data_IF_520267411471
#
_entry.id   IF_520267411471
#
_cell.length_a   1.000
_cell.length_b   1.000
_cell.length_c   1.000
_cell.angle_alpha   90.00
_cell.angle_beta   90.00
_cell.angle_gamma   90.00
#
_symmetry.space_group_name_H-M   'P 1'
#
loop_
_entity.id
_entity.type
_entity.pdbx_description
1 polymer ?
#
# COMPACT_ATOMS: atom_id res chain seq x y z
N UNK A 1 -22.98 6.47 -5.12
CA UNK A 1 -22.56 7.63 -4.77
C UNK A 1 -22.81 8.97 -5.64
N UNK A 2 -23.18 9.37 -6.36
CA UNK A 2 -23.34 10.33 -7.61
C UNK A 2 -22.37 11.25 -7.03
N UNK A 3 -22.64 11.78 -5.98
CA UNK A 3 -21.39 13.42 -5.23
C UNK A 3 -19.86 12.28 -4.86
N UNK A 4 -19.77 11.48 -5.34
CA UNK A 4 -18.56 10.76 -4.80
C UNK A 4 -17.47 9.96 -6.40
N UNK A 5 -18.39 10.30 -7.41
CA UNK A 5 -17.86 9.83 -8.78
C UNK A 5 -17.11 11.21 -9.57
N UNK A 6 -15.61 11.63 -8.99
CA UNK A 6 -14.93 12.36 -9.36
C UNK A 6 -14.10 11.96 -10.78
N UNK A 7 -13.24 13.11 -11.06
CA UNK A 7 -12.47 12.88 -11.93
C UNK A 7 -11.34 11.96 -11.90
N UNK A 8 -11.08 10.97 -12.47
CA UNK A 8 -9.40 10.18 -12.36
C UNK A 8 -8.49 11.68 -12.13
N UNK A 9 -8.03 12.20 -12.67
CA UNK A 9 -7.33 13.13 -12.44
C UNK A 9 -7.58 13.86 -11.46
N UNK A 10 -8.36 14.48 -11.03
CA UNK A 10 -8.91 15.07 -9.40
C UNK A 10 -8.22 13.85 -8.30
N UNK A 11 -9.00 12.64 -8.53
CA UNK A 11 -8.60 11.73 -7.54
C UNK A 11 -6.83 11.22 -8.13
N UNK A 12 -6.38 11.01 -8.47
CA UNK A 12 -4.74 10.95 -9.02
C UNK A 12 -3.92 12.43 -8.33
N UNK A 13 -4.09 13.11 -8.72
CA UNK A 13 -3.48 14.70 -8.15
C UNK A 13 -3.88 14.98 -6.60
N UNK A 14 -5.01 14.70 -6.35
CA UNK A 14 -5.35 14.46 -5.07
C UNK A 14 -4.43 13.90 -3.76
N UNK A 15 -4.59 12.52 -4.39
CA UNK A 15 -4.02 11.60 -3.77
C UNK A 15 -2.49 11.14 -3.72
N UNK A 16 -1.58 12.25 -4.73
CA UNK A 16 -0.27 12.72 -4.98
C UNK A 16 -0.16 13.61 -4.43
N UNK A 17 -0.97 14.85 -3.28
CA UNK A 17 -0.95 16.28 -3.19
C UNK A 17 0.13 16.39 -1.65
N UNK A 18 1.13 15.98 -1.57
CA UNK A 18 2.32 15.80 -0.40
C UNK A 18 2.50 17.17 0.25
N UNK A 19 1.97 16.75 2.07
CA UNK A 19 2.21 18.31 2.66
C UNK A 19 3.90 18.70 2.10
N UNK A 20 3.92 19.87 1.99
CA UNK A 20 5.24 20.22 2.06
C UNK A 20 6.08 20.11 0.52
N UNK A 21 5.62 19.67 -0.60
CA UNK A 21 6.08 19.35 -1.65
C UNK A 21 5.25 20.01 -2.29
N UNK A 22 3.42 19.53 -2.62
CA UNK A 22 2.57 19.78 -3.45
C UNK A 22 1.73 20.56 -2.56
N UNK A 23 1.03 21.99 -3.12
CA UNK A 23 -0.62 22.42 -3.03
C UNK A 23 -1.60 21.25 -2.81
N UNK A 24 -2.21 21.45 -1.40
CA UNK A 24 -3.87 20.85 -1.81
C UNK A 24 -4.10 21.15 -2.93
N UNK A 25 -5.42 20.07 -3.11
CA UNK A 25 -6.20 19.87 -4.21
C UNK A 25 -7.40 20.00 -4.29
N UNK A 26 -8.10 20.94 -4.66
CA UNK A 26 -9.54 21.66 -4.91
C UNK A 26 -10.79 21.34 -6.18
N UNK A 27 -11.72 20.60 -5.61
CA UNK A 27 -12.43 20.57 -6.81
C UNK A 27 -13.96 20.03 -6.61
N UNK A 28 -14.99 20.21 -7.13
CA UNK A 28 -16.10 19.89 -6.88
C UNK A 28 -16.68 18.76 -7.69
N UNK A 29 -17.71 18.08 -7.16
CA UNK A 29 -18.96 17.35 -8.26
C UNK A 29 -20.07 17.89 -8.04
N UNK A 30 -20.45 17.06 -9.23
CA UNK A 30 -22.23 17.54 -9.36
C UNK A 30 -22.96 16.24 -9.79
N UNK A 31 -24.17 15.87 -9.12
CA UNK A 31 -25.41 14.87 -9.39
C UNK A 31 -25.92 16.11 -10.63
N UNK A 32 -26.10 15.58 -11.47
CA UNK A 32 -26.76 15.99 -12.21
C UNK A 32 -28.50 15.34 -12.54
N UNK A 33 -28.68 14.62 -11.57
CA UNK A 33 -30.08 14.62 -11.25
C UNK A 33 -30.86 15.21 -10.64
N UNK A 34 -29.91 15.75 -9.07
CA UNK A 34 -30.24 17.06 -8.38
C UNK A 34 -29.93 17.92 -8.53
N UNK A 35 -28.97 18.16 -8.88
CA UNK A 35 -27.93 19.76 -9.71
C UNK A 35 -27.07 19.86 -8.15
N UNK A 36 -27.22 18.82 -7.04
CA UNK A 36 -26.14 19.22 -5.97
C UNK A 36 -24.41 19.26 -5.67
N UNK A 37 -24.15 19.69 -5.47
CA UNK A 37 -22.86 20.09 -5.31
C UNK A 37 -22.32 19.68 -4.09
N UNK A 38 -20.64 18.57 -4.08
CA UNK A 38 -19.77 18.32 -3.15
C UNK A 38 -18.46 18.56 -3.55
N UNK A 39 -17.72 19.95 -2.44
CA UNK A 39 -16.75 20.18 -2.50
C UNK A 39 -15.82 19.06 -1.88
N UNK A 40 -14.80 18.71 -2.43
CA UNK A 40 -12.92 18.02 -2.15
C UNK A 40 -12.10 19.48 -1.89
N UNK A 41 -11.56 18.98 -0.67
CA UNK A 41 -10.29 19.44 -0.06
C UNK A 41 -9.15 18.92 -0.05
N UNK A 42 -8.28 18.07 -0.76
CA UNK A 42 -7.98 16.69 -0.55
C UNK A 42 -5.95 16.97 -0.10
N UNK A 43 -5.68 16.29 0.49
CA UNK A 43 -4.10 16.31 0.55
C UNK A 43 -3.53 15.13 0.38
N UNK A 44 -2.07 14.37 0.34
CA UNK A 44 -1.84 12.80 0.19
C UNK A 44 -2.11 12.57 0.95
N UNK A 45 -2.81 10.85 0.35
CA UNK A 45 -3.36 10.01 0.74
C UNK A 45 -2.71 9.27 1.97
N UNK A 46 -0.67 9.44 2.07
CA UNK A 46 -0.04 8.88 2.40
C UNK A 46 -0.73 9.64 4.39
N UNK A 47 -0.46 10.68 4.99
CA UNK A 47 -1.19 11.45 5.67
C UNK A 47 -2.62 10.37 6.39
N UNK A 48 -3.32 9.64 5.74
CA UNK A 48 -4.14 8.80 6.45
C UNK A 48 -3.64 7.20 6.08
N UNK A 49 -3.11 6.85 4.79
CA UNK A 49 -3.20 5.21 4.50
C UNK A 49 -1.84 5.28 3.39
N UNK A 50 -0.37 5.44 4.00
CA UNK A 50 0.94 5.32 3.72
C UNK A 50 0.99 3.85 3.16
N UNK A 51 0.59 2.63 3.66
CA UNK A 51 0.03 1.62 3.21
C UNK A 51 -1.13 1.06 2.98
N UNK A 52 -2.24 1.62 1.62
CA UNK A 52 -3.18 1.01 2.06
C UNK A 52 -3.70 -0.42 2.16
N UNK A 53 -2.56 -1.16 2.32
CA UNK A 53 -3.39 -2.66 2.06
C UNK A 53 -3.95 -2.95 3.20
N UNK A 54 -4.43 -2.47 4.39
CA UNK A 54 -5.46 -2.52 5.33
C UNK A 54 -6.46 -2.29 5.10
N UNK A 55 -6.66 -1.37 4.39
CA UNK A 55 -8.00 0.21 4.26
C UNK A 55 -8.49 -1.20 2.34
N UNK A 56 -7.61 -1.57 1.85
CA UNK A 56 -8.34 -2.55 0.95
C UNK A 56 -9.14 -3.22 1.26
N UNK A 57 -8.66 -4.23 2.37
CA UNK A 57 -9.31 -5.07 2.79
C UNK A 57 -10.63 -5.02 3.57
N UNK A 58 -10.35 -3.49 4.47
CA UNK A 58 -11.44 -3.16 5.07
C UNK A 58 -12.56 -2.79 4.06
N UNK A 59 -12.47 -2.00 3.07
CA UNK A 59 -12.99 -2.01 1.95
C UNK A 59 -14.23 -3.33 1.19
N UNK A 60 -13.13 -4.05 0.68
CA UNK A 60 -13.64 -4.83 0.33
C UNK A 60 -14.87 -5.90 1.32
N UNK A 61 -14.18 -6.23 2.52
CA UNK A 61 -14.97 -7.01 3.84
C UNK A 61 -16.12 -6.24 3.58
N UNK A 62 -16.55 -4.95 4.23
CA UNK A 62 -17.45 -3.77 3.91
C UNK A 62 -18.14 -4.17 2.75
N UNK A 63 -18.00 -4.12 1.55
CA UNK A 63 -18.50 -4.23 0.57
C UNK A 63 -19.45 -5.45 0.70
N UNK A 64 -18.83 -6.37 1.16
CA UNK A 64 -19.37 -7.75 1.11
C UNK A 64 -20.47 -7.98 2.13
N UNK A 65 -20.33 -7.27 3.28
CA UNK A 65 -21.44 -7.39 4.56
C UNK A 65 -22.32 -6.93 3.88
N UNK A 66 -22.29 -5.12 3.17
CA UNK A 66 -22.89 -4.40 2.81
C UNK A 66 -24.57 -5.00 1.90
N UNK A 67 -23.33 -5.89 0.47
CA UNK A 67 -24.08 -6.50 -0.56
C UNK A 67 -24.65 -8.01 -0.08
N UNK A 68 -24.54 -8.59 1.54
CA UNK A 68 -24.88 -9.77 1.57
C UNK A 68 -24.55 -10.83 0.65
N UNK A 69 -23.61 -10.32 0.29
CA UNK A 69 -22.96 -11.24 -0.98
C UNK A 69 -22.47 -12.62 -0.09
N UNK A 70 -22.68 -13.55 -0.56
CA UNK A 70 -22.09 -14.87 0.16
C UNK A 70 -21.11 -15.62 -1.21
N UNK A 71 -20.23 -14.22 -1.47
CA UNK A 71 -18.68 -15.12 -2.03
C UNK A 71 -18.38 -15.98 -1.43
N UNK A 72 -18.12 -16.17 -0.47
CA UNK A 72 -17.70 -16.92 0.32
C UNK A 72 -18.62 -17.68 1.23
N UNK A 73 -18.74 -18.60 1.17
CA UNK A 73 -19.56 -19.95 1.47
C UNK A 73 -19.23 -20.67 2.66
N UNK A 74 -18.20 -19.97 3.32
CA UNK A 74 -17.77 -20.37 4.86
C UNK A 74 -17.66 -19.63 5.79
N UNK A 75 -18.54 -18.22 5.83
CA UNK A 75 -18.76 -17.02 6.83
C UNK A 75 -18.09 -15.60 7.00
N UNK A 76 -17.64 -15.19 8.44
CA UNK A 76 -17.43 -14.50 8.54
C UNK A 76 -15.40 -14.10 8.64
N UNK A 77 -14.44 -15.15 8.34
CA UNK A 77 -13.51 -15.88 8.63
C UNK A 77 -12.76 -16.32 7.25
N UNK A 78 -13.53 -16.02 5.99
CA UNK A 78 -12.83 -15.89 4.71
C UNK A 78 -11.72 -15.69 4.46
N UNK A 79 -10.84 -14.46 5.58
CA UNK A 79 -9.85 -14.22 4.95
C UNK A 79 -8.85 -14.79 4.24
N UNK A 80 -8.90 -15.94 4.53
CA UNK A 80 -7.67 -17.00 4.11
C UNK A 80 -7.63 -16.95 2.58
N UNK A 81 -8.96 -16.44 1.54
CA UNK A 81 -9.56 -16.78 0.59
C UNK A 81 -8.52 -15.04 -0.16
N UNK A 82 -8.43 -14.53 0.53
CA UNK A 82 -7.75 -12.89 -0.05
C UNK A 82 -6.19 -13.67 -0.35
N UNK A 83 -6.20 -13.47 -1.66
CA UNK A 83 -4.34 -13.13 -2.29
C UNK A 83 -3.91 -11.77 -2.16
N UNK A 84 -3.36 -11.32 -1.72
CA UNK A 84 -2.99 -9.86 -1.58
C UNK A 84 -1.49 -9.66 -1.68
N UNK A 85 -0.82 -8.81 -2.67
CA UNK A 85 0.18 -8.14 -3.15
C UNK A 85 0.32 -6.79 -2.81
N UNK A 86 1.07 -6.36 -1.74
CA UNK A 86 1.98 -5.04 -1.30
C UNK A 86 3.36 -4.63 -1.79
N UNK A 87 3.20 -3.77 -2.66
CA UNK A 87 4.40 -3.40 -3.04
C UNK A 87 4.23 -1.80 -2.24
N UNK A 88 6.23 -2.14 -1.89
CA UNK A 88 6.48 -0.65 -0.93
C UNK A 88 7.27 0.12 -1.79
N UNK A 89 7.67 1.81 -1.93
CA UNK A 89 8.37 2.20 -2.50
C UNK A 89 9.82 2.23 -1.60
N UNK A 90 10.07 1.64 -0.75
CA UNK A 90 11.31 1.52 0.07
C UNK A 90 11.48 2.21 0.78
N UNK A 91 12.26 2.19 1.72
CA UNK A 91 12.96 3.56 3.10
C UNK A 91 14.03 3.46 3.13
N UNK A 92 14.47 4.37 3.96
CA UNK A 92 15.86 4.80 4.88
C UNK A 92 15.70 4.15 5.99
N UNK A 93 15.28 2.89 6.32
CA UNK A 93 15.59 2.59 7.97
C UNK A 93 16.35 2.36 8.51
N UNK A 94 17.68 2.17 7.66
CA UNK A 94 18.61 1.53 8.60
C UNK A 94 19.85 3.19 8.63
N UNK A 95 19.11 4.49 8.41
CA UNK A 95 19.54 5.26 8.65
C UNK A 95 19.44 5.75 10.43
N UNK A 96 19.90 5.68 11.47
CA UNK A 96 19.60 6.52 13.13
C UNK A 96 19.59 7.41 12.55
N UNK A 97 18.34 8.19 12.08
CA UNK A 97 18.49 9.27 11.51
C UNK A 97 18.82 10.24 12.80
N UNK A 98 18.06 9.90 13.41
CA UNK A 98 18.22 11.09 15.10
C UNK A 98 18.32 10.22 16.10
N UNK A 99 18.97 10.61 17.56
CA UNK A 99 18.77 10.40 18.61
C UNK A 99 17.79 11.09 19.61
N UNK A 100 17.23 10.48 20.58
CA UNK A 100 16.73 11.64 21.11
C UNK A 100 17.27 12.81 22.16
N UNK A 101 18.33 12.62 21.82
CA UNK A 101 19.44 13.97 22.81
C UNK A 101 19.23 15.09 21.33
N UNK A 102 19.39 14.25 20.07
CA UNK A 102 19.23 15.36 19.14
C UNK A 102 17.92 15.74 19.25
N UNK A 103 16.76 15.32 19.50
CA UNK A 103 15.04 15.69 18.76
C UNK A 103 14.75 16.41 20.22
N UNK A 104 15.87 16.34 21.34
CA UNK A 104 15.44 17.23 22.83
C UNK A 104 15.15 18.68 22.35
N UNK A 105 16.29 19.49 22.32
CA UNK A 105 16.14 20.62 21.85
C UNK A 105 15.32 21.36 20.52
N UNK A 106 14.52 20.45 20.19
CA UNK A 106 13.98 20.65 18.50
C UNK A 106 12.72 21.28 18.75
N UNK A 107 12.76 22.69 17.80
CA UNK A 107 11.56 23.67 17.78
C UNK A 107 11.00 23.49 16.45
N UNK A 108 9.71 23.92 16.54
CA UNK A 108 8.48 23.40 15.31
C UNK A 108 9.74 23.62 13.82
N UNK A 109 10.29 24.62 13.64
CA UNK A 109 10.99 24.23 12.17
C UNK A 109 12.08 22.49 12.26
N UNK A 110 13.08 22.72 13.40
CA UNK A 110 13.48 21.25 13.24
C UNK A 110 12.55 19.87 13.15
N UNK A 111 11.60 20.26 13.64
CA UNK A 111 10.31 18.74 13.34
C UNK A 111 9.87 18.72 11.76
N UNK A 112 9.97 20.12 11.35
CA UNK A 112 9.38 19.97 10.01
C UNK A 112 10.30 19.90 9.17
N UNK A 113 11.11 20.56 9.48
CA UNK A 113 12.67 20.57 8.37
C UNK A 113 13.52 20.02 8.71
N UNK A 114 14.91 18.70 8.17
CA UNK A 114 16.07 18.96 8.81
C UNK A 114 16.90 19.19 7.33
N UNK A 115 18.30 19.48 8.26
CA UNK A 115 19.57 19.89 6.99
C UNK A 115 19.72 19.06 5.94
N UNK A 116 18.87 18.03 5.78
CA UNK A 116 19.09 16.59 4.68
C UNK A 116 18.11 16.76 3.57
N UNK A 117 16.88 17.58 3.83
CA UNK A 117 15.72 17.59 3.29
C UNK A 117 14.84 16.35 3.94
N UNK A 118 15.12 16.26 4.61
CA UNK A 118 14.01 15.43 5.71
C UNK A 118 13.24 16.56 6.15
N UNK A 119 11.69 15.54 6.72
CA UNK A 119 10.72 16.15 7.30
C UNK A 119 10.67 15.18 8.69
N UNK A 120 11.13 15.53 9.46
CA UNK A 120 11.10 14.58 10.28
C UNK A 120 9.46 13.74 10.67
N UNK A 121 8.96 14.43 11.10
CA UNK A 121 7.76 14.28 12.01
C UNK A 121 6.44 13.57 10.40
N UNK A 122 6.95 14.25 8.97
CA UNK A 122 5.49 13.36 8.78
C UNK A 122 6.53 12.39 8.07
N UNK A 123 8.41 12.22 8.14
CA UNK A 123 8.65 10.53 7.53
C UNK A 123 8.47 10.04 8.78
N UNK A 124 8.39 9.80 10.38
CA UNK A 124 8.08 9.33 11.25
C UNK A 124 6.66 8.65 11.19
N UNK A 125 5.71 9.39 10.55
CA UNK A 125 4.38 8.93 10.75
C UNK A 125 4.08 8.32 9.44
N UNK A 126 4.87 8.58 8.31
CA UNK A 126 4.15 7.91 7.25
C UNK A 126 4.85 6.36 7.26
N UNK A 127 6.51 6.92 7.64
CA UNK A 127 7.11 5.26 8.13
C UNK A 127 6.38 4.03 8.96
N UNK A 128 5.59 4.81 10.26
CA UNK A 128 4.63 4.08 11.57
C UNK A 128 3.56 3.36 10.67
N UNK A 129 2.84 4.50 10.04
CA UNK A 129 1.76 4.07 9.66
C UNK A 129 1.84 2.39 8.40
N UNK A 130 3.04 2.67 7.32
CA UNK A 130 3.35 1.55 6.87
C UNK A 130 3.36 0.61 7.16
N UNK A 131 4.64 0.71 8.39
CA UNK A 131 5.10 -0.71 9.16
C UNK A 131 3.93 -1.47 9.56
N UNK A 132 3.29 -0.60 10.63
CA UNK A 132 2.27 -1.28 11.49
C UNK A 132 0.98 -1.52 11.16
N UNK A 133 0.68 -1.32 9.27
CA UNK A 133 -0.21 -1.77 8.69
C UNK A 133 0.59 -3.08 8.30
N UNK A 134 1.59 -3.45 7.67
CA UNK A 134 2.50 -4.76 7.33
C UNK A 134 2.29 -5.23 8.06
N UNK A 135 2.54 -5.05 9.57
CA UNK A 135 2.68 -6.13 10.53
C UNK A 135 1.20 -6.64 11.22
N UNK A 136 0.11 -5.41 11.56
CA UNK A 136 -1.05 -6.08 11.24
C UNK A 136 -1.66 -6.72 10.49
N UNK A 137 -1.23 -6.94 9.06
CA UNK A 137 -1.99 -8.17 7.89
C UNK A 137 -0.90 -8.96 8.40
N UNK A 138 0.47 -9.29 8.57
CA UNK A 138 0.94 -10.07 8.42
C UNK A 138 0.25 -10.87 9.81
N UNK A 139 -0.14 -10.54 11.09
CA UNK A 139 -0.89 -11.05 12.04
C UNK A 139 -1.94 -11.47 11.46
N UNK A 140 -3.01 -11.52 10.90
CA UNK A 140 -3.73 -11.54 10.24
C UNK A 140 -3.61 -12.82 9.55
N UNK A 141 -3.15 -12.68 8.27
CA UNK A 141 -2.71 -13.88 7.32
C UNK A 141 -1.87 -15.34 8.09
N UNK A 142 -1.16 -14.87 9.29
CA UNK A 142 -0.47 -16.01 10.20
C UNK A 142 -1.82 -16.39 11.06
N UNK A 143 -2.66 -15.76 11.97
CA UNK A 143 -3.12 -16.42 12.42
C UNK A 143 -4.40 -17.04 11.70
N UNK A 144 -4.44 -16.93 10.24
CA UNK A 144 -5.56 -17.79 9.76
C UNK A 144 -4.80 -18.66 9.04
N UNK A 145 -3.14 -19.34 9.23
CA UNK A 145 -2.43 -20.27 8.41
C UNK A 145 -2.12 -20.09 7.01
N UNK A 146 -2.42 -18.71 6.51
CA UNK A 146 -2.30 -18.24 5.28
C UNK A 146 -1.38 -17.11 5.03
N UNK A 147 -0.09 -17.34 5.39
CA UNK A 147 1.04 -16.55 5.28
C UNK A 147 1.46 -16.52 4.04
N UNK A 148 1.34 -17.26 3.33
CA UNK A 148 1.97 -17.19 1.92
C UNK A 148 1.06 -16.80 0.45
N UNK A 149 -0.21 -16.33 1.38
CA UNK A 149 -1.72 -15.38 0.45
C UNK A 149 -1.34 -13.90 0.64
N UNK A 150 0.06 -13.47 1.93
CA UNK A 150 0.59 -11.92 1.79
C UNK A 150 1.69 -12.18 1.54
N UNK A 151 2.26 -11.41 0.00
CA UNK A 151 3.58 -11.50 -0.38
C UNK A 151 3.49 -9.65 -0.25
N UNK A 152 4.56 -9.14 0.66
CA UNK A 152 4.91 -7.81 0.69
C UNK A 152 6.29 -7.68 0.34
N UNK A 153 6.68 -6.87 -0.84
CA UNK A 153 7.76 -6.21 -1.50
C UNK A 153 8.43 -5.14 -1.08
N UNK A 154 9.39 -4.75 -0.26
CA UNK A 154 9.54 -3.97 0.31
C UNK A 154 11.54 -3.36 0.91
N UNK A 155 11.99 -2.74 0.28
CA UNK A 155 13.43 -1.83 0.32
C UNK A 155 13.31 -1.52 1.38
N UNK A 156 13.78 -1.73 2.23
CA UNK A 156 14.35 -0.58 3.53
C UNK A 156 15.70 -0.31 3.22
N UNK A 157 16.82 -0.27 2.68
CA UNK A 157 18.08 -0.16 2.78
C UNK A 157 18.64 1.11 1.75
N UNK A 158 17.15 1.93 1.26
CA UNK A 158 17.63 2.93 0.28
C UNK A 158 18.27 3.79 1.58
N UNK A 159 19.26 4.74 0.16
CA UNK A 159 20.13 5.75 0.61
C UNK A 159 20.26 7.16 -0.19
N UNK A 160 20.68 8.44 0.29
CA UNK A 160 21.10 9.62 -0.68
C UNK A 160 19.61 9.98 -1.49
N UNK A 161 20.40 10.14 -2.34
CA UNK A 161 18.78 10.99 -3.36
C UNK A 161 17.52 9.58 -3.47
N UNK A 162 17.84 8.47 -3.57
CA UNK A 162 17.04 7.14 -3.83
C UNK A 162 16.40 7.25 -2.87
N UNK A 163 16.23 7.53 -1.19
CA UNK A 163 15.84 7.98 -0.21
C UNK A 163 14.92 8.84 0.08
N UNK A 164 15.00 9.78 -1.30
CA UNK A 164 13.95 11.28 -1.50
C UNK A 164 13.21 11.08 -2.24
N UNK A 165 12.16 11.96 -1.78
CA UNK A 165 10.66 11.88 -2.78
C UNK A 165 10.46 12.72 -4.05
N UNK A 166 11.98 13.61 -4.03
CA UNK A 166 11.34 14.53 -4.79
C UNK A 166 12.36 15.14 -6.19
N UNK A 167 12.93 13.67 -6.35
CA UNK A 167 14.33 13.98 -6.70
C UNK A 167 14.37 12.98 -8.34
N UNK A 168 13.80 13.53 -9.02
CA UNK A 168 13.41 12.96 -10.38
C UNK A 168 14.70 13.67 -11.57
N UNK A 169 15.92 13.23 -11.20
CA UNK A 169 16.97 13.27 -12.31
C UNK A 169 17.03 12.17 -12.88
N UNK A 170 17.29 12.19 -13.73
CA UNK A 170 17.69 11.03 -14.75
C UNK A 170 18.41 9.72 -13.75
N UNK A 171 19.87 10.61 -13.45
CA UNK A 171 21.08 9.33 -12.92
C UNK A 171 19.64 8.66 -11.58
N UNK A 172 18.99 9.34 -10.92
CA UNK A 172 18.44 8.63 -9.68
C UNK A 172 16.91 7.83 -9.91
N UNK A 173 16.69 8.35 -11.12
CA UNK A 173 15.21 7.04 -11.58
C UNK A 173 16.07 5.94 -12.35
N UNK A 174 17.07 5.98 -12.59
CA UNK A 174 17.91 4.66 -13.51
C UNK A 174 18.11 4.26 -12.56
N UNK A 175 18.77 4.54 -11.10
CA UNK A 175 19.39 4.08 -9.75
C UNK A 175 18.24 3.27 -8.92
N UNK A 176 16.90 3.88 -8.91
CA UNK A 176 15.36 3.16 -8.14
C UNK A 176 15.11 1.95 -9.43
N UNK A 177 15.25 2.56 -10.94
CA UNK A 177 14.44 1.18 -11.46
C UNK A 177 15.95 -0.34 -11.05
N UNK A 178 17.39 0.19 -10.81
CA UNK A 178 18.18 -0.90 -10.68
C UNK A 178 17.92 -1.34 -9.36
N UNK A 179 17.32 -0.78 -8.60
CA UNK A 179 17.03 -1.14 -7.14
C UNK A 179 15.72 -2.10 -7.27
N UNK A 180 14.70 -1.37 -8.10
CA UNK A 180 13.87 -2.15 -7.88
C UNK A 180 14.07 -3.58 -8.88
N UNK A 181 14.89 -3.89 -9.96
CA UNK A 181 15.28 -4.94 -10.57
C UNK A 181 15.77 -6.16 -9.64
N UNK A 182 16.93 -5.07 -8.98
CA UNK A 182 17.73 -6.21 -7.43
C UNK A 182 16.63 -6.37 -6.97
N UNK A 183 15.41 -5.80 -6.67
CA UNK A 183 14.53 -6.48 -5.13
C UNK A 183 14.02 -8.05 -5.87
N UNK A 184 14.11 -8.02 -7.14
CA UNK A 184 13.31 -9.54 -7.91
C UNK A 184 14.43 -10.58 -6.99
N UNK A 185 15.51 -10.45 -7.08
CA UNK A 185 16.27 -11.49 -6.57
C UNK A 185 16.31 -11.67 -5.11
N UNK A 186 15.96 -10.73 -4.55
CA UNK A 186 15.78 -10.91 -2.65
C UNK A 186 15.03 -11.93 -2.46
N UNK A 187 15.49 -13.16 -1.42
CA UNK A 187 14.88 -13.86 -0.97
C UNK A 187 13.20 -13.10 0.07
N UNK A 188 12.09 -13.46 -0.12
CA UNK A 188 10.95 -13.73 0.43
C UNK A 188 11.33 -12.91 1.64
N UNK A 189 10.49 -11.93 2.05
CA UNK A 189 10.58 -11.47 3.77
C UNK A 189 9.39 -11.82 4.58
N UNK A 190 9.57 -12.40 5.89
CA UNK A 190 7.81 -12.12 6.29
C UNK A 190 8.23 -11.56 7.81
N UNK A 191 6.92 -10.83 8.39
CA UNK A 191 7.24 -10.20 9.77
C UNK A 191 7.87 -10.92 10.70
N UNK A 192 8.81 -10.52 11.62
CA UNK A 192 8.65 -11.45 12.85
C UNK A 192 7.77 -10.96 13.43
N UNK A 193 7.49 -11.84 14.34
CA UNK A 193 6.27 -11.37 15.38
C UNK A 193 6.56 -11.12 16.83
N UNK A 194 8.14 -10.83 17.31
CA UNK A 194 8.69 -10.31 18.12
C UNK A 194 9.33 -9.25 18.27
N UNK A 195 10.27 -8.76 16.97
CA UNK A 195 10.30 -7.65 16.92
C UNK A 195 9.88 -6.64 15.71
N UNK A 196 9.20 -7.30 14.97
CA UNK A 196 8.14 -6.45 14.26
C UNK A 196 8.97 -6.14 12.73
N UNK A 197 10.17 -6.72 12.96
CA UNK A 197 11.19 -6.84 10.97
C UNK A 197 11.00 -7.50 10.51
N UNK A 198 11.74 -7.08 8.93
CA UNK A 198 11.21 -8.35 8.20
C UNK A 198 12.35 -8.94 8.09
N UNK A 199 12.08 -10.75 8.09
CA UNK A 199 13.35 -11.27 8.18
C UNK A 199 13.22 -12.44 6.70
N UNK A 200 14.20 -12.78 6.26
CA UNK A 200 14.14 -13.29 5.11
C UNK A 200 13.97 -14.86 5.31
N UNK A 201 13.07 -15.72 4.03
CA UNK A 201 12.64 -17.05 4.98
C UNK A 201 12.84 -17.83 3.36
N UNK A 202 13.79 -18.38 3.10
CA UNK A 202 14.89 -19.18 2.08
C UNK A 202 13.71 -19.91 1.68
N UNK A 203 13.48 -20.88 2.39
CA UNK A 203 12.44 -21.83 1.49
C UNK A 203 11.28 -21.43 0.82
N UNK A 204 10.76 -19.88 0.72
CA UNK A 204 10.03 -19.23 -0.07
C UNK A 204 10.71 -18.82 -1.41
N UNK A 205 11.84 -18.79 -1.32
CA UNK A 205 12.78 -18.73 -2.31
C UNK A 205 13.05 -17.00 -2.76
N UNK A 206 12.94 -16.85 -4.37
CA UNK A 206 12.84 -15.16 -4.40
C UNK A 206 11.84 -14.18 -4.43
N UNK A 207 11.57 -13.03 -4.38
CA UNK A 207 10.51 -12.40 -4.71
C UNK A 207 10.21 -12.58 -6.61
N UNK A 208 10.78 -13.03 -7.24
CA UNK A 208 10.78 -13.13 -8.29
C UNK A 208 9.92 -14.77 -8.83
N UNK A 209 10.27 -15.68 -7.64
CA UNK A 209 9.78 -16.80 -7.82
C UNK A 209 8.56 -16.81 -7.02
N UNK A 210 8.01 -15.70 -5.92
CA UNK A 210 6.86 -15.39 -5.43
C UNK A 210 6.26 -14.69 -5.79
N UNK A 211 6.33 -13.82 -6.97
CA UNK A 211 5.40 -13.38 -8.54
C UNK A 211 5.16 -13.88 -9.11
N UNK A 212 5.82 -15.38 -9.71
CA UNK A 212 5.84 -16.17 -10.83
C UNK A 212 4.68 -17.35 -10.04
N UNK A 213 4.46 -17.55 -8.59
CA UNK A 213 3.73 -18.12 -7.79
C UNK A 213 2.18 -17.23 -8.20
N UNK A 214 2.25 -16.49 -7.67
CA UNK A 214 1.42 -15.60 -7.68
C UNK A 214 0.26 -14.86 -9.43
N UNK A 215 1.37 -14.92 -10.14
CA UNK A 215 0.95 -14.77 -11.20
C UNK A 215 -0.01 -16.13 -11.95
N UNK A 216 0.64 -17.04 -11.52
CA UNK A 216 0.08 -18.64 -11.91
C UNK A 216 -1.63 -18.43 -11.13
N UNK A 217 -1.26 -18.28 -9.70
CA UNK A 217 -2.83 -18.08 -9.07
C UNK A 217 -3.96 -17.19 -9.86
N UNK A 218 -3.32 -16.06 -10.17
CA UNK A 218 -4.65 -15.16 -10.44
C UNK A 218 -4.88 -15.98 -12.10
N UNK A 219 -3.94 -16.15 -12.46
CA UNK A 219 -4.24 -16.98 -14.03
C UNK A 219 -5.21 -17.65 -14.01
N UNK A 220 -4.93 -18.97 -13.56
CA UNK A 220 -6.01 -20.38 -12.87
C UNK A 220 -7.04 -19.42 -12.22
N UNK A 221 -7.20 -18.87 -11.45
CA UNK A 221 -8.55 -18.20 -10.82
C UNK A 221 -9.19 -17.43 -12.23
N UNK A 222 -8.61 -16.81 -12.86
CA UNK A 222 -9.23 -16.36 -13.85
C UNK A 222 -10.06 -17.00 -15.23
N UNK A 223 -9.04 -18.22 -15.13
CA UNK A 223 -9.49 -18.91 -16.56
C UNK A 223 -10.74 -20.03 -15.37
N UNK A 224 -11.04 -20.42 -14.85
CA UNK A 224 -11.76 -21.03 -13.60
C UNK A 224 -13.13 -19.89 -13.64
N UNK A 225 -13.13 -18.66 -13.69
CA UNK A 225 -13.94 -17.72 -13.68
C UNK A 225 -14.46 -17.83 -14.77
N UNK A 226 -14.18 -17.59 -15.58
CA UNK A 226 -14.19 -17.78 -17.51
C UNK A 226 -14.89 -19.27 -17.32
N UNK A 227 -14.79 -20.28 -16.72
CA UNK A 227 -14.97 -21.90 -17.43
C UNK A 227 -16.50 -21.73 -16.62
N UNK A 228 -16.82 -21.40 -15.55
CA UNK A 228 -18.10 -21.43 -14.95
C UNK A 228 -18.91 -20.13 -15.14
N UNK A 229 -18.56 -19.17 -15.48
CA UNK A 229 -19.43 -18.11 -16.13
C UNK A 229 -20.24 -18.86 -17.90
N UNK A 230 -19.62 -19.62 -18.61
CA UNK A 230 -19.98 -20.14 -19.34
C UNK A 230 -21.01 -20.95 -19.45
N UNK A 231 -20.77 -21.73 -18.01
CA UNK A 231 -21.89 -22.86 -17.80
C UNK A 231 -22.78 -22.75 -17.27
N UNK A 232 -23.74 -21.12 -16.88
CA UNK A 232 -24.61 -20.36 -16.33
C UNK A 232 -25.62 -20.47 -17.46
N UNK A 233 -27.15 -21.51 -17.89
CA UNK A 233 -27.97 -20.73 -18.78
C UNK A 233 -28.46 -19.35 -18.42
N UNK A 234 -28.59 -18.50 -19.42
CA UNK A 234 -28.98 -17.77 -19.33
C UNK A 234 -30.51 -17.67 -18.86
N UNK A 235 -30.76 -17.60 -17.34
CA UNK A 235 -32.07 -17.69 -16.93
C UNK A 235 -32.95 -16.28 -17.87
N UNK A 236 -33.07 -16.27 -18.59
CA UNK A 236 -34.02 -15.56 -19.50
C UNK A 236 -35.46 -15.80 -18.68
N UNK A 237 -35.78 -15.33 -17.96
CA UNK A 237 -37.49 -14.12 -17.56
C UNK A 237 -37.77 -13.30 -16.26
#
# INVERSE_FOLDING_TARGET
>A
MPLKDALLSDVCISTSAAPTYLPAHFFQTKDEATGKTRDFNLIDGGVSANNPTLLTINQITRKMIVDKQDLFTGGPTDYDKFLVISLGTGSAKNAAMYTAKDAAGWGILSWLHSKEGYTPIVDMFSYSSAALVDYNVSILFQALHSEKNYLRIQDDSLKGTAATVDVATKENMEELVRIGEGMLAKTVSRVDMETGKPVPVPEEGTNADALTRFAKKLSDERKARMTSSQGKPSSAL
#
